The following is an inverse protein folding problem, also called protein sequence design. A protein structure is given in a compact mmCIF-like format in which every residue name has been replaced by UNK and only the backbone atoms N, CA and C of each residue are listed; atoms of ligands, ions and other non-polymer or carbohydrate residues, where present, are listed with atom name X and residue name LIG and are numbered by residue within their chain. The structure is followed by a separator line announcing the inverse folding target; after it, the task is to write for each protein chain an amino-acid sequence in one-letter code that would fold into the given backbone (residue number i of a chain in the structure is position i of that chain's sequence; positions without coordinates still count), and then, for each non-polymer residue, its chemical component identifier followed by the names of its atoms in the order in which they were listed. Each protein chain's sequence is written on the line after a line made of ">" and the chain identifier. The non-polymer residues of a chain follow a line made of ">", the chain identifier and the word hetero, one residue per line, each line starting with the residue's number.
data_IF_308788485336
#
_entry.id   IF_308788485336
#
_cell.length_a   1.000
_cell.length_b   1.000
_cell.length_c   1.000
_cell.angle_alpha   90.00
_cell.angle_beta   90.00
_cell.angle_gamma   90.00
#
_symmetry.space_group_name_H-M   'P 1'
#
loop_
_entity.id
_entity.type
_entity.pdbx_description
1 polymer ?
#
# COMPACT_ATOMS: atom_id res chain seq x y z
N UNK A 1 -22.33 -1.22 5.31
CA UNK A 1 -21.78 -0.24 4.63
C UNK A 1 -20.23 0.08 4.55
N UNK A 2 -19.67 -0.41 3.32
CA UNK A 2 -18.62 -0.72 2.74
C UNK A 2 -18.37 0.91 2.37
N UNK A 3 -17.44 1.83 3.56
CA UNK A 3 -17.33 2.74 2.83
C UNK A 3 -16.20 2.62 2.11
N UNK A 4 -16.05 3.18 1.01
CA UNK A 4 -14.85 3.49 0.17
C UNK A 4 -13.53 4.27 0.95
N UNK A 5 -12.90 3.50 1.48
CA UNK A 5 -11.82 4.40 2.35
C UNK A 5 -10.61 5.39 1.71
N UNK A 6 -10.79 6.22 0.81
CA UNK A 6 -9.85 6.32 0.34
C UNK A 6 -8.82 6.96 1.14
N UNK A 7 -7.25 6.42 0.89
CA UNK A 7 -6.07 7.11 1.44
C UNK A 7 -5.17 7.82 0.95
N UNK A 8 -5.13 8.76 0.98
CA UNK A 8 -4.12 10.39 0.11
C UNK A 8 -2.86 10.61 0.62
N UNK A 9 -2.59 9.99 2.30
CA UNK A 9 -1.97 10.12 3.03
C UNK A 9 -1.73 11.74 3.19
N UNK A 10 -2.29 12.49 3.17
CA UNK A 10 -2.34 14.03 3.70
C UNK A 10 -1.88 14.69 4.67
N UNK A 11 -3.18 14.09 5.34
CA UNK A 11 -3.17 14.69 6.58
C UNK A 11 -2.49 13.54 7.85
N UNK A 12 -2.61 12.33 7.46
CA UNK A 12 -2.51 11.13 8.22
C UNK A 12 -1.92 9.88 7.27
N UNK A 13 -2.16 8.76 8.32
CA UNK A 13 -2.07 7.64 8.04
C UNK A 13 -3.60 6.95 8.26
N UNK A 14 -4.04 6.63 7.28
CA UNK A 14 -5.68 6.81 7.28
C UNK A 14 -6.07 5.61 8.37
N UNK A 15 -7.16 5.86 8.27
CA UNK A 15 -7.93 4.99 9.23
C UNK A 15 -7.99 3.25 8.78
N UNK A 16 -7.91 2.92 7.84
CA UNK A 16 -7.49 1.72 6.76
C UNK A 16 -6.41 1.54 7.24
N UNK A 17 -5.20 2.07 7.20
CA UNK A 17 -3.94 1.26 8.53
C UNK A 17 -3.99 1.41 9.74
N UNK A 18 -3.59 -0.05 9.72
CA UNK A 18 -3.50 0.42 11.73
C UNK A 18 -1.97 0.74 11.87
N UNK A 19 -2.30 2.31 12.67
CA UNK A 19 -1.01 2.68 13.05
C UNK A 19 0.03 1.96 13.91
N UNK A 20 -0.51 0.95 14.75
CA UNK A 20 0.38 0.06 15.10
C UNK A 20 1.03 -1.33 14.33
N UNK A 21 0.90 -1.07 13.29
CA UNK A 21 1.11 -2.24 11.98
C UNK A 21 2.06 -1.72 10.76
N UNK A 22 2.54 -0.21 11.11
CA UNK A 22 3.54 -0.26 10.65
C UNK A 22 5.20 -0.36 10.90
N UNK A 23 5.45 -1.24 10.54
CA UNK A 23 6.94 -2.04 10.39
C UNK A 23 7.90 -0.77 10.88
N UNK A 24 8.87 -0.71 11.30
CA UNK A 24 10.02 0.24 10.85
C UNK A 24 10.22 0.32 9.27
N UNK A 25 10.12 0.96 8.68
CA UNK A 25 10.57 1.19 7.51
C UNK A 25 9.58 1.99 6.02
N UNK A 26 8.32 2.04 6.28
CA UNK A 26 7.77 3.20 5.90
C UNK A 26 7.78 4.57 6.30
N UNK A 27 7.93 5.47 5.21
CA UNK A 27 7.51 6.63 5.89
C UNK A 27 7.17 7.82 5.02
N UNK A 28 5.99 8.95 5.33
CA UNK A 28 5.75 9.84 4.84
C UNK A 28 6.07 11.09 4.54
N UNK A 29 6.66 11.14 3.20
CA UNK A 29 7.61 12.21 2.52
C UNK A 29 6.36 12.46 1.37
N UNK A 30 6.98 13.74 0.92
CA UNK A 30 7.15 14.96 -0.37
C UNK A 30 7.55 14.87 -1.10
N UNK A 31 7.82 15.33 -2.21
CA UNK A 31 9.09 15.18 -3.46
C UNK A 31 9.81 16.32 -3.17
N UNK A 32 9.34 17.12 -1.81
CA UNK A 32 10.40 18.31 -1.63
C UNK A 32 11.05 18.35 -0.08
N UNK A 33 10.81 17.60 0.41
CA UNK A 33 11.27 17.06 2.13
C UNK A 33 12.05 16.10 1.72
N UNK A 34 12.32 15.31 0.67
CA UNK A 34 13.42 13.85 1.08
C UNK A 34 14.27 14.12 -0.90
N UNK A 35 15.28 14.10 -0.64
CA UNK A 35 16.07 14.13 -2.22
C UNK A 35 15.88 12.29 -2.55
N UNK A 36 15.44 12.32 -4.27
CA UNK A 36 15.63 11.18 -4.47
C UNK A 36 13.97 11.28 -5.40
N UNK A 37 13.78 10.25 -6.21
CA UNK A 37 12.70 10.28 -6.84
C UNK A 37 11.59 8.84 -6.35
N UNK A 38 10.95 9.45 -6.11
CA UNK A 38 9.80 10.44 -7.36
C UNK A 38 9.59 11.58 -6.60
N UNK A 39 9.66 12.37 -7.25
CA UNK A 39 9.50 13.99 -6.94
C UNK A 39 8.67 14.90 -7.00
N UNK A 40 7.33 13.96 -7.22
CA UNK A 40 6.07 14.28 -6.87
C UNK A 40 5.11 13.10 -6.79
N UNK A 41 3.83 12.92 -6.03
CA UNK A 41 2.72 12.48 -5.74
C UNK A 41 2.52 11.99 -7.29
N UNK A 42 1.42 10.65 -6.84
CA UNK A 42 1.03 10.36 -8.51
C UNK A 42 0.23 11.08 -9.53
N UNK A 43 -0.33 12.61 -8.56
CA UNK A 43 -1.18 13.44 -9.48
C UNK A 43 -0.15 14.14 -9.96
N UNK A 44 1.04 14.26 -9.89
CA UNK A 44 2.24 15.03 -10.32
C UNK A 44 2.41 16.72 -9.16
N UNK A 45 1.85 16.41 -7.85
CA UNK A 45 2.12 17.64 -7.09
C UNK A 45 3.42 16.70 -6.25
N UNK A 46 4.36 18.00 -5.95
CA UNK A 46 5.63 17.77 -5.26
C UNK A 46 5.11 18.34 -3.84
N UNK A 47 4.62 18.55 -3.37
CA UNK A 47 4.17 19.14 -2.05
C UNK A 47 2.92 18.01 -0.93
N UNK A 48 2.31 17.09 -2.18
CA UNK A 48 1.62 15.97 -1.83
C UNK A 48 2.24 14.80 -1.39
N UNK A 49 1.62 14.54 0.01
CA UNK A 49 2.13 13.28 0.48
C UNK A 49 2.24 11.74 -0.22
N UNK A 50 3.24 11.12 0.32
CA UNK A 50 2.85 9.72 -0.49
C UNK A 50 3.53 8.75 0.96
N UNK A 51 3.75 7.58 0.42
CA UNK A 51 4.45 6.46 1.45
C UNK A 51 6.12 6.06 1.06
N UNK A 52 6.68 5.95 1.04
CA UNK A 52 8.09 5.51 0.70
C UNK A 52 8.80 4.54 1.50
N UNK A 53 9.63 3.98 1.37
CA UNK A 53 10.57 3.03 1.93
C UNK A 53 11.33 3.55 2.80
N UNK A 54 12.34 4.08 4.07
CA UNK A 54 13.26 4.83 4.71
C UNK A 54 14.39 3.96 4.27
N UNK A 55 15.33 5.35 3.59
CA UNK A 55 17.25 4.54 3.30
C UNK A 55 17.69 4.33 4.37
N UNK A 56 16.95 4.22 5.84
CA UNK A 56 17.74 4.27 7.20
C UNK A 56 17.15 2.87 7.40
N UNK A 57 16.20 2.16 6.89
CA UNK A 57 15.96 0.68 7.44
C UNK A 57 16.85 -0.14 7.21
N UNK A 58 16.92 -0.69 8.33
CA UNK A 58 17.88 -1.87 8.90
C UNK A 58 17.44 -3.51 8.01
N UNK A 59 16.36 -3.28 7.96
CA UNK A 59 15.71 -4.91 7.46
C UNK A 59 15.41 -4.76 6.24
N UNK A 60 15.27 -6.37 5.96
CA UNK A 60 15.06 -6.67 4.82
C UNK A 60 13.32 -6.24 3.83
N UNK A 61 12.51 -6.07 4.43
CA UNK A 61 11.18 -5.67 3.96
C UNK A 61 10.62 -4.86 5.17
N UNK A 62 9.57 -4.54 4.34
CA UNK A 62 8.28 -3.48 5.71
C UNK A 62 7.16 -4.01 5.03
N UNK A 63 6.24 -4.28 5.96
CA UNK A 63 4.40 -4.14 6.02
C UNK A 63 3.86 -3.38 6.66
N UNK A 64 2.84 -2.87 5.27
CA UNK A 64 2.05 -2.02 5.84
C UNK A 64 0.39 -3.12 6.03
N UNK A 65 -0.16 -2.86 6.89
CA UNK A 65 -1.62 -3.54 6.99
C UNK A 65 -2.37 -2.73 7.13
N UNK A 66 -3.74 -3.17 6.36
CA UNK A 66 -5.09 -2.50 6.79
C UNK A 66 -5.44 -3.28 7.88
N UNK A 67 -6.62 -2.11 8.22
CA UNK A 67 -7.91 -3.09 9.62
C UNK A 67 -8.46 -4.00 8.85
N UNK A 68 -9.34 -4.82 10.05
CA UNK A 68 -9.76 -5.84 8.82
C UNK A 68 -11.13 -5.35 8.25
N UNK A 69 -11.27 -5.95 6.92
CA UNK A 69 -12.46 -5.88 6.23
C UNK A 69 -13.54 -6.39 6.42
N UNK A 70 -14.93 -6.70 6.28
CA UNK A 70 -16.24 -7.63 6.14
C UNK A 70 -16.10 -8.13 5.32
N UNK A 71 -16.35 -9.35 5.14
CA UNK A 71 -17.06 -10.30 3.87
C UNK A 71 -17.15 -9.65 2.75
N UNK A 72 -16.90 -10.02 1.57
CA UNK A 72 -17.77 -9.43 0.20
C UNK A 72 -18.80 -10.46 -0.22
N UNK A 73 -19.58 -9.96 -1.31
CA UNK A 73 -20.33 -11.24 -1.76
C UNK A 73 -20.91 -10.09 -3.02
N UNK A 74 -21.86 -11.12 -3.73
CA UNK A 74 -22.26 -10.16 -5.62
C UNK A 74 -22.88 -8.88 -5.29
N UNK A 75 -23.19 -8.19 -4.34
CA UNK A 75 -23.80 -6.36 -3.95
C UNK A 75 -23.03 -5.99 -3.37
N UNK A 76 -21.66 -6.98 -2.32
CA UNK A 76 -20.78 -5.77 -1.83
C UNK A 76 -19.17 -6.17 -2.21
N UNK A 77 -18.94 -5.69 -3.47
CA UNK A 77 -17.78 -6.50 -4.58
C UNK A 77 -16.48 -5.31 -3.32
N UNK A 78 -14.84 -5.96 -3.26
CA UNK A 78 -14.38 -4.53 -2.57
C UNK A 78 -12.79 -4.83 -3.84
N UNK A 79 -12.70 -3.45 -4.62
CA UNK A 79 -11.73 -3.23 -4.96
C UNK A 79 -10.85 -2.69 -4.43
N UNK A 80 -9.80 -2.63 -4.33
CA UNK A 80 -8.53 -1.68 -4.00
C UNK A 80 -7.33 -1.10 -5.35
N UNK A 81 -7.67 0.10 -5.59
CA UNK A 81 -7.38 0.50 -6.39
C UNK A 81 -5.61 1.11 -5.45
N UNK A 82 -4.68 1.14 -5.89
CA UNK A 82 -3.14 1.66 -5.43
C UNK A 82 -2.33 2.08 -6.31
N UNK A 83 -2.00 3.18 -6.35
CA UNK A 83 -0.61 3.68 -6.92
C UNK A 83 0.83 3.73 -6.37
N UNK A 84 1.77 2.82 -7.45
CA UNK A 84 3.33 2.81 -6.78
C UNK A 84 4.43 2.86 -7.66
N UNK A 85 5.36 3.14 -6.81
CA UNK A 85 5.90 3.72 -8.17
C UNK A 85 7.63 2.77 -7.76
N UNK A 86 8.38 2.21 -8.25
CA UNK A 86 9.18 1.12 -7.86
C UNK A 86 10.49 1.78 -8.58
N UNK A 87 11.87 2.37 -8.03
CA UNK A 87 12.69 2.63 -8.17
C UNK A 87 14.21 1.84 -9.26
N UNK A 88 15.11 2.01 -9.66
CA UNK A 88 16.10 1.37 -9.94
C UNK A 88 16.79 0.29 -9.51
N UNK A 89 16.14 0.15 -7.91
CA UNK A 89 16.98 -0.80 -7.20
C UNK A 89 15.82 -2.13 -7.06
N UNK A 90 16.47 -3.13 -7.08
CA UNK A 90 15.47 -4.64 -6.93
C UNK A 90 14.71 -4.75 -5.83
N UNK A 91 14.11 -4.04 -5.80
CA UNK A 91 12.70 -4.18 -4.86
C UNK A 91 12.00 -5.14 -5.53
N UNK A 92 10.72 -5.98 -4.42
CA UNK A 92 9.70 -6.75 -4.98
C UNK A 92 7.91 -5.57 -3.75
N UNK A 93 7.78 -5.36 -4.52
CA UNK A 93 6.09 -4.85 -3.89
C UNK A 93 5.34 -6.03 -4.20
N UNK A 94 4.85 -6.35 -3.02
CA UNK A 94 3.69 -7.44 -2.56
C UNK A 94 2.46 -6.87 -1.68
N UNK A 95 0.87 -7.82 -2.60
CA UNK A 95 -0.24 -7.56 -2.08
C UNK A 95 -0.46 -8.91 -1.50
N UNK A 96 -0.41 -9.06 0.23
CA UNK A 96 -0.86 -10.17 0.65
C UNK A 96 -2.67 -9.86 0.77
N UNK A 97 -2.80 -11.14 1.38
CA UNK A 97 -4.58 -11.07 1.89
C UNK A 97 -4.38 -12.23 2.60
N UNK A 98 -4.87 -11.76 3.84
CA UNK A 98 -4.96 -13.21 5.06
C UNK A 98 -6.51 -12.88 5.86
N UNK A 99 -7.14 -14.18 5.61
CA UNK A 99 -8.41 -14.31 6.47
C UNK A 99 -8.24 -14.15 7.57
N UNK A 100 -8.71 -13.66 8.56
CA UNK A 100 -9.09 -13.54 10.29
C UNK A 100 -9.11 -15.01 10.81
N UNK A 101 -9.36 -15.82 10.20
CA UNK A 101 -9.87 -17.62 11.01
C UNK A 101 -8.76 -18.11 10.33
N UNK A 102 -7.09 -17.60 9.19
CA UNK A 102 -6.05 -17.93 8.98
C UNK A 102 -4.55 -17.09 9.85
N UNK A 103 -3.75 -18.19 10.21
CA UNK A 103 -2.54 -17.28 10.05
C UNK A 103 -1.63 -17.01 8.67
N UNK A 104 -2.08 -17.54 7.39
CA UNK A 104 -1.39 -17.67 6.24
C UNK A 104 -1.67 -16.48 5.82
N UNK A 105 -0.61 -15.49 5.11
CA UNK A 105 -0.71 -14.85 4.15
C UNK A 105 -0.76 -15.27 2.59
N UNK A 106 -1.73 -14.95 1.62
CA UNK A 106 -1.43 -15.35 0.51
C UNK A 106 -1.24 -14.49 -0.23
N UNK A 107 -0.28 -14.69 -1.30
CA UNK A 107 -0.16 -13.70 -2.49
C UNK A 107 -0.81 -13.38 -3.37
N UNK A 108 -1.75 -12.43 -3.68
CA UNK A 108 -2.43 -12.33 -4.39
C UNK A 108 -2.01 -11.36 -5.63
N UNK A 109 -0.73 -10.48 -5.34
CA UNK A 109 -0.47 -9.68 -6.66
C UNK A 109 1.34 -8.42 -5.97
N UNK A 110 1.98 -9.53 -7.13
CA UNK A 110 3.17 -8.79 -6.71
C UNK A 110 3.66 -8.40 -8.35
N UNK A 111 4.83 -7.47 -7.71
CA UNK A 111 5.93 -6.65 -9.18
C UNK A 111 7.20 -6.71 -8.53
N UNK A 112 7.92 -7.20 -9.06
CA UNK A 112 9.26 -6.81 -8.91
C UNK A 112 10.55 -6.43 -9.90
N UNK A 113 11.88 -6.00 -9.62
CA UNK A 113 12.55 -4.77 -10.59
C UNK A 113 12.27 -5.12 -11.95
N UNK A 114 11.90 -4.45 -13.13
CA UNK A 114 11.58 -3.72 -13.96
C UNK A 114 11.71 -1.89 -14.31
N UNK A 115 12.60 -1.15 -14.56
CA UNK A 115 12.69 0.09 -14.51
C UNK A 115 11.32 0.72 -14.66
N UNK A 116 10.48 1.11 -13.17
CA UNK A 116 9.22 1.72 -13.34
C UNK A 116 9.62 3.39 -12.76
N UNK A 117 10.48 3.93 -13.28
CA UNK A 117 10.58 5.32 -13.26
C UNK A 117 9.32 6.40 -13.37
N UNK A 118 8.27 5.79 -13.09
CA UNK A 118 6.79 6.11 -13.45
C UNK A 118 6.04 5.60 -12.65
N UNK A 119 4.67 6.55 -12.30
CA UNK A 119 3.55 6.03 -11.40
C UNK A 119 2.86 5.19 -12.18
N UNK A 120 2.32 3.70 -11.52
CA UNK A 120 1.62 3.03 -11.70
C UNK A 120 0.29 2.62 -11.18
N UNK A 121 -0.64 2.45 -11.40
CA UNK A 121 -1.55 1.96 -10.97
C UNK A 121 -2.15 0.87 -11.06
N UNK A 122 -2.88 0.16 -10.06
CA UNK A 122 -3.10 -1.33 -10.16
C UNK A 122 -4.15 -1.48 -9.08
N UNK A 123 -5.63 -2.06 -9.42
CA UNK A 123 -6.88 -2.22 -8.90
C UNK A 123 -6.79 -4.51 -8.90
N UNK A 124 -6.74 -4.26 -7.56
CA UNK A 124 -7.05 -5.74 -7.00
C UNK A 124 -8.72 -6.46 -6.76
N UNK A 125 -9.09 -7.33 -7.27
CA UNK A 125 -10.46 -7.70 -6.82
C UNK A 125 -10.56 -8.59 -5.69
N UNK A 126 -10.90 -7.93 -4.26
CA UNK A 126 -11.19 -9.00 -3.35
C UNK A 126 -11.80 -10.01 -3.49
N UNK A 127 -12.19 -10.81 -3.06
CA UNK A 127 -13.53 -11.69 -3.03
C UNK A 127 -13.15 -12.96 -1.72
N UNK A 128 -13.63 -12.54 -0.36
CA UNK A 128 -13.74 -13.50 0.32
C UNK A 128 -15.12 -13.23 1.79
N UNK A 129 -15.49 -14.69 1.63
CA UNK A 129 -17.02 -14.79 2.58
C UNK A 129 -16.62 -14.63 3.78
N UNK A 130 -15.08 -14.64 4.33
CA UNK A 130 -14.72 -14.19 5.87
C UNK A 130 -14.31 -12.56 5.76
N UNK A 131 -13.86 -12.46 7.08
CA UNK A 131 -13.27 -11.00 7.43
C UNK A 131 -11.92 -11.27 7.50
N UNK A 132 -11.14 -10.13 6.66
CA UNK A 132 -9.85 -10.29 6.24
C UNK A 132 -8.95 -8.47 6.14
N UNK A 133 -7.50 -9.43 6.09
CA UNK A 133 -6.57 -8.19 5.72
C UNK A 133 -6.15 -8.28 4.90
N UNK A 134 -5.36 -6.96 4.22
CA UNK A 134 -4.39 -6.29 3.09
C UNK A 134 -3.22 -6.33 3.25
#
# INVERSE_FOLDING_TARGET
>A
GSSCEKCDFETDLCKALNKLNLQPGWIRRNGISVMGPPYSDHNGNDSAYFLSLSSEMRSSSATLRTSVFLPTDKEHICQITFHYWISQMSGTLMVGFQKHSEDTITNIWQVSGELQNQWKANTITINSTEKYEV
#
